data_IF_755397454864
#
_entry.id   IF_755397454864
#
_cell.length_a   1.000
_cell.length_b   1.000
_cell.length_c   1.000
_cell.angle_alpha   90.00
_cell.angle_beta   90.00
_cell.angle_gamma   90.00
#
_symmetry.space_group_name_H-M   'P 1'
#
loop_
_entity.id
_entity.type
_entity.pdbx_description
1 polymer ?
#
# COMPACT_ATOMS: atom_id res chain seq x y z
N UNK A 1 -11.44 -9.85 -39.89
CA UNK A 1 -10.84 -10.91 -39.08
C UNK A 1 -9.76 -10.12 -37.91
N UNK A 2 -9.24 -8.73 -38.89
CA UNK A 2 -8.34 -7.76 -37.71
C UNK A 2 -8.69 -7.18 -37.00
N UNK A 3 -10.12 -6.77 -36.96
CA UNK A 3 -10.76 -5.75 -36.21
C UNK A 3 -11.06 -6.46 -34.83
N UNK A 4 -11.30 -7.91 -35.05
CA UNK A 4 -11.71 -8.59 -33.47
C UNK A 4 -10.56 -9.08 -32.89
N UNK A 5 -9.18 -8.53 -33.24
CA UNK A 5 -7.85 -9.41 -32.98
C UNK A 5 -7.37 -8.33 -32.15
N UNK A 6 -7.94 -6.92 -33.21
CA UNK A 6 -7.36 -5.45 -32.19
C UNK A 6 -8.19 -5.11 -30.97
N UNK A 7 -9.52 -5.67 -30.91
CA UNK A 7 -9.97 -5.60 -29.95
C UNK A 7 -9.92 -6.45 -28.84
N UNK A 8 -9.53 -7.68 -29.08
CA UNK A 8 -9.35 -8.48 -28.24
C UNK A 8 -7.98 -8.34 -27.36
N UNK A 9 -7.06 -8.13 -28.07
CA UNK A 9 -5.41 -7.09 -27.48
C UNK A 9 -5.57 -6.16 -26.80
N UNK A 10 -7.04 -4.80 -26.86
CA UNK A 10 -6.98 -3.89 -26.36
C UNK A 10 -7.61 -4.22 -25.18
N UNK A 11 -8.51 -5.31 -24.74
CA UNK A 11 -9.32 -5.71 -23.57
C UNK A 11 -8.17 -6.94 -23.03
N UNK A 12 -7.41 -6.83 -23.01
CA UNK A 12 -5.86 -7.79 -22.36
C UNK A 12 -4.98 -6.76 -21.50
N UNK A 13 -5.22 -5.44 -21.76
CA UNK A 13 -3.74 -4.34 -21.36
C UNK A 13 -4.89 -3.42 -20.64
N UNK A 14 -4.45 -3.85 -19.47
CA UNK A 14 -4.94 -3.37 -17.99
C UNK A 14 -4.00 -2.07 -17.59
N UNK A 15 -3.95 -1.16 -17.45
CA UNK A 15 -3.57 0.08 -16.91
C UNK A 15 -3.53 0.13 -15.57
N UNK A 16 -2.45 -0.26 -14.65
CA UNK A 16 -1.88 0.03 -13.03
C UNK A 16 -1.47 1.60 -13.08
N UNK A 17 -1.66 1.99 -12.06
CA UNK A 17 -0.82 3.44 -11.95
C UNK A 17 0.05 2.73 -10.59
N UNK A 18 1.14 3.62 -10.90
CA UNK A 18 2.61 3.03 -10.08
C UNK A 18 3.00 4.57 -9.20
N UNK A 19 2.55 4.48 -7.85
CA UNK A 19 2.38 5.63 -6.74
C UNK A 19 4.21 5.76 -7.33
N UNK A 20 4.67 6.81 -7.19
CA UNK A 20 6.34 7.52 -7.24
C UNK A 20 6.48 7.13 -5.75
N UNK A 21 8.44 6.61 -5.33
CA UNK A 21 8.56 7.13 -4.47
C UNK A 21 8.51 8.83 -3.91
N UNK A 22 8.03 9.23 -2.58
CA UNK A 22 7.48 10.45 -2.14
C UNK A 22 9.21 11.15 -1.91
N UNK A 23 9.20 12.58 -2.29
CA UNK A 23 10.55 12.85 -2.26
C UNK A 23 11.24 12.66 -0.87
N UNK A 24 12.47 12.64 -0.82
CA UNK A 24 13.09 13.37 0.84
C UNK A 24 13.29 14.76 1.11
N UNK A 25 13.35 14.89 2.39
CA UNK A 25 13.57 16.06 3.06
C UNK A 25 14.53 16.48 3.61
N UNK A 26 15.50 17.57 3.09
CA UNK A 26 16.73 17.54 4.16
C UNK A 26 16.78 19.06 4.50
N UNK A 27 17.71 19.32 5.55
CA UNK A 27 18.11 20.47 6.07
C UNK A 27 19.15 21.04 4.95
N UNK A 28 19.38 22.41 6.25
CA UNK A 28 20.17 23.48 4.88
C UNK A 28 21.62 22.40 5.37
N UNK A 29 22.04 21.87 5.50
CA UNK A 29 23.44 21.72 5.64
C UNK A 29 23.34 19.74 4.80
N UNK A 30 22.27 19.26 4.47
CA UNK A 30 22.12 18.29 3.37
C UNK A 30 21.92 17.03 4.34
N UNK A 31 21.67 17.40 6.01
CA UNK A 31 20.89 16.27 6.44
C UNK A 31 19.77 15.63 6.20
N UNK A 32 19.26 14.28 6.20
CA UNK A 32 17.97 13.72 5.63
C UNK A 32 17.08 13.93 6.69
N UNK A 33 16.09 14.51 6.94
CA UNK A 33 14.99 14.58 7.70
C UNK A 33 14.06 14.11 7.99
N UNK A 34 13.56 13.75 6.40
CA UNK A 34 12.51 12.74 6.10
C UNK A 34 13.10 11.11 4.71
N UNK A 35 12.86 10.81 5.27
CA UNK A 35 13.21 9.47 3.89
C UNK A 35 12.35 8.26 3.79
N UNK A 36 12.79 7.70 3.05
CA UNK A 36 12.25 6.67 2.16
C UNK A 36 12.39 5.33 2.80
N UNK A 37 12.30 4.41 3.68
CA UNK A 37 12.61 3.23 3.90
C UNK A 37 12.21 1.81 3.40
N UNK A 38 13.14 0.80 3.07
CA UNK A 38 12.21 -0.59 2.71
C UNK A 38 11.54 -1.30 3.70
N UNK A 39 10.07 -1.46 3.40
CA UNK A 39 9.68 -1.93 4.48
C UNK A 39 8.40 -3.14 3.76
N UNK A 40 8.23 -3.97 4.65
CA UNK A 40 7.19 -5.09 4.44
C UNK A 40 6.16 -5.20 5.29
N UNK A 41 5.25 -5.58 4.36
CA UNK A 41 3.29 -5.59 4.61
C UNK A 41 3.05 -6.82 4.60
N UNK A 42 2.12 -7.71 5.28
CA UNK A 42 1.10 -8.61 4.77
C UNK A 42 0.09 -8.25 3.98
N UNK A 43 -0.32 -8.88 3.22
CA UNK A 43 -1.83 -8.98 2.10
C UNK A 43 -2.26 -10.24 2.32
N UNK A 44 -3.19 -10.06 2.55
CA UNK A 44 -4.30 -11.64 2.42
C UNK A 44 -5.41 -11.74 0.93
N UNK A 45 -5.61 -12.21 0.07
CA UNK A 45 -6.24 -12.61 -0.74
C UNK A 45 -7.50 -13.43 -0.39
N UNK A 46 -8.56 -12.96 -0.74
CA UNK A 46 -9.76 -13.61 0.20
C UNK A 46 -10.12 -14.55 -0.76
N UNK A 47 -9.91 -15.12 -2.25
CA UNK A 47 -9.99 -16.45 -3.11
C UNK A 47 -9.22 -17.19 -2.68
N UNK A 48 -8.44 -16.89 -2.22
CA UNK A 48 -6.95 -17.94 -1.91
C UNK A 48 -7.28 -18.26 -0.44
N UNK A 49 -7.50 -17.83 0.58
CA UNK A 49 -7.22 -17.83 1.86
C UNK A 49 -8.86 -18.59 2.52
N UNK A 50 -9.45 -18.95 1.63
CA UNK A 50 -10.49 -19.72 2.14
C UNK A 50 -11.52 -19.13 3.01
N UNK A 51 -11.11 -19.29 4.98
CA UNK A 51 -11.51 -19.05 5.73
C UNK A 51 -10.84 -17.87 6.23
N UNK A 52 -10.99 -16.82 6.25
CA UNK A 52 -10.52 -15.64 6.86
C UNK A 52 -10.06 -15.63 7.98
N UNK A 53 -10.91 -15.69 9.13
CA UNK A 53 -11.39 -15.51 10.38
C UNK A 53 -10.18 -16.36 10.94
N UNK A 54 -9.97 -18.29 10.12
CA UNK A 54 -9.03 -18.90 10.82
C UNK A 54 -7.90 -18.58 10.39
N UNK A 55 -7.55 -18.34 9.29
CA UNK A 55 -6.34 -17.56 8.56
C UNK A 55 -5.78 -16.54 8.99
N UNK A 56 -6.47 -15.44 9.74
CA UNK A 56 -6.24 -13.90 10.47
C UNK A 56 -5.57 -14.85 11.94
N UNK A 57 -6.36 -15.92 12.18
CA UNK A 57 -6.01 -16.41 14.29
C UNK A 57 -4.46 -17.09 13.82
N UNK A 58 -4.81 -17.55 12.74
CA UNK A 58 -3.55 -18.41 12.62
C UNK A 58 -2.45 -17.74 12.85
N UNK A 59 -2.30 -16.28 11.88
CA UNK A 59 -1.16 -15.37 11.44
C UNK A 59 -1.04 -14.59 13.24
N UNK A 60 -2.00 -14.55 14.01
CA UNK A 60 -2.12 -13.95 14.72
C UNK A 60 -1.21 -14.13 15.71
N UNK A 61 -1.03 -15.71 15.70
CA UNK A 61 -0.09 -16.69 16.85
C UNK A 61 1.56 -16.45 16.35
N UNK A 62 1.33 -15.73 15.27
CA UNK A 62 3.30 -15.68 14.67
C UNK A 62 3.68 -14.01 14.80
N UNK A 63 2.45 -13.22 14.34
CA UNK A 63 2.72 -11.92 14.97
C UNK A 63 1.42 -11.05 15.68
N UNK A 64 2.07 -10.04 16.53
CA UNK A 64 1.14 -9.44 17.44
C UNK A 64 -0.14 -8.55 16.27
N UNK A 65 -0.72 -9.02 15.63
CA UNK A 65 -2.43 -8.39 15.45
C UNK A 65 -3.30 -7.88 16.30
N UNK A 66 -3.29 -6.72 16.81
CA UNK A 66 -4.82 -6.09 17.78
C UNK A 66 -6.16 -6.44 16.54
N UNK A 67 -7.04 -6.42 18.14
CA UNK A 67 -8.23 -6.69 17.73
C UNK A 67 -8.92 -5.91 17.00
N UNK A 68 -8.43 -4.77 16.51
CA UNK A 68 -8.80 -3.47 15.71
C UNK A 68 -8.39 -3.90 14.52
N UNK A 69 -7.27 -4.41 14.49
CA UNK A 69 -6.54 -4.81 12.67
C UNK A 69 -7.26 -5.88 12.58
N UNK A 70 -7.74 -6.71 13.05
CA UNK A 70 -8.04 -8.13 12.56
C UNK A 70 -9.53 -7.23 12.37
N UNK A 71 -10.61 -6.82 12.96
CA UNK A 71 -12.12 -6.30 12.80
C UNK A 71 -11.83 -5.17 11.45
N UNK A 72 -11.10 -4.42 11.43
CA UNK A 72 -10.25 -3.68 9.96
C UNK A 72 -10.47 -4.24 8.79
N UNK A 73 -9.91 -5.52 9.02
CA UNK A 73 -9.42 -5.93 7.60
C UNK A 73 -10.25 -6.92 7.23
N UNK A 74 -11.13 -7.71 7.80
CA UNK A 74 -12.34 -8.45 7.67
C UNK A 74 -13.22 -7.54 7.18
N UNK A 75 -13.84 -6.08 7.63
CA UNK A 75 -14.45 -5.41 7.04
C UNK A 75 -13.77 -4.97 5.50
N UNK A 76 -12.81 -4.79 5.47
CA UNK A 76 -12.34 -4.08 3.94
C UNK A 76 -11.94 -5.19 3.25
N UNK A 77 -11.79 -6.58 3.21
CA UNK A 77 -11.87 -7.97 2.70
C UNK A 77 -13.41 -7.87 2.09
N UNK A 78 -14.32 -7.48 3.24
CA UNK A 78 -15.96 -7.54 2.89
C UNK A 78 -16.73 -6.53 1.47
N UNK A 79 -15.82 -5.20 1.58
CA UNK A 79 -15.81 -3.88 1.16
C UNK A 79 -15.04 -4.38 -0.88
N UNK A 80 -14.29 -5.16 -0.84
CA UNK A 80 -13.15 -5.50 -1.41
C UNK A 80 -13.44 -6.85 -2.74
N UNK A 81 -12.92 -6.41 -3.82
CA UNK A 81 -13.08 -7.63 -4.72
C UNK A 81 -12.40 -8.94 -4.09
N UNK A 82 -12.64 -9.74 -4.04
CA UNK A 82 -12.30 -11.12 -3.93
C UNK A 82 -10.77 -11.21 -4.17
N UNK A 83 -10.38 -10.93 -5.85
CA UNK A 83 -8.95 -11.54 -6.24
C UNK A 83 -8.07 -9.96 -5.99
N UNK A 84 -8.42 -9.07 -4.87
CA UNK A 84 -8.03 -8.13 -4.22
C UNK A 84 -6.74 -8.22 -2.95
N UNK A 85 -5.40 -7.99 -2.98
CA UNK A 85 -5.24 -8.50 -1.98
C UNK A 85 -5.49 -6.88 -0.24
N UNK A 86 -5.25 -7.29 0.91
CA UNK A 86 -5.81 -6.24 1.89
C UNK A 86 -5.04 -6.33 2.36
N UNK A 87 -4.18 -5.37 3.21
CA UNK A 87 -2.98 -5.40 3.87
C UNK A 87 -3.81 -5.62 5.22
N UNK A 88 -2.98 -6.63 5.93
CA UNK A 88 -3.30 -6.88 7.42
C UNK A 88 -2.52 -5.68 8.34
N UNK A 89 -1.13 -5.98 7.90
CA UNK A 89 -0.02 -4.96 8.77
C UNK A 89 0.77 -4.72 7.49
N UNK A 90 1.75 -3.54 8.40
CA UNK A 90 2.89 -2.85 7.59
C UNK A 90 4.02 -3.13 8.81
N UNK A 91 4.73 -2.70 8.12
CA UNK A 91 6.21 -2.63 8.86
C UNK A 91 6.32 -3.88 9.81
N UNK A 92 6.96 -4.83 8.70
CA UNK A 92 7.27 -6.31 9.84
C UNK A 92 8.60 -5.66 9.83
N UNK A 93 8.77 -6.68 11.12
CA UNK A 93 10.29 -6.88 10.95
C UNK A 93 10.96 -8.22 10.71
N UNK A 94 12.32 -8.54 10.16
CA UNK A 94 12.88 -9.19 9.83
C UNK A 94 12.74 -10.67 10.34
N UNK A 95 12.42 -11.03 11.39
CA UNK A 95 11.91 -12.15 12.15
C UNK A 95 10.65 -12.59 12.32
N UNK A 96 9.44 -11.37 12.30
CA UNK A 96 8.28 -11.77 12.02
C UNK A 96 8.05 -12.61 10.42
N UNK A 97 9.03 -11.84 9.64
CA UNK A 97 8.90 -12.33 7.86
C UNK A 97 9.26 -13.74 7.84
N UNK A 98 10.70 -14.03 8.79
CA UNK A 98 10.97 -15.50 8.75
C UNK A 98 9.71 -16.17 9.14
N UNK A 99 9.10 -15.95 10.75
CA UNK A 99 8.16 -16.80 11.37
C UNK A 99 7.15 -17.27 9.82
N UNK A 100 6.85 -15.89 9.42
CA UNK A 100 5.65 -15.68 7.98
C UNK A 100 6.16 -16.99 7.44
N UNK A 101 7.27 -16.89 6.59
CA UNK A 101 7.62 -17.31 5.21
C UNK A 101 8.30 -19.03 5.74
N UNK A 102 8.28 -19.02 7.17
CA UNK A 102 8.51 -20.77 7.73
C UNK A 102 7.05 -21.38 7.67
N UNK A 103 5.66 -20.78 7.94
CA UNK A 103 4.70 -20.98 8.26
C UNK A 103 3.65 -20.94 6.53
N UNK A 104 4.17 -20.31 5.71
CA UNK A 104 3.21 -20.21 4.31
C UNK A 104 2.89 -21.40 4.31
N UNK A 105 2.82 -22.75 4.41
CA UNK A 105 1.90 -23.56 3.89
C UNK A 105 0.63 -23.79 4.63
N UNK A 106 0.72 -23.50 6.13
CA UNK A 106 -0.76 -22.92 6.72
C UNK A 106 -1.14 -21.70 6.95
N UNK A 107 -0.54 -20.89 5.75
CA UNK A 107 -1.61 -19.86 5.63
C UNK A 107 -1.44 -19.46 4.43
N UNK A 108 -2.75 -20.14 3.63
CA UNK A 108 -3.44 -19.96 2.41
C UNK A 108 -4.03 -18.33 2.19
N UNK A 109 -3.53 -17.64 1.03
CA UNK A 109 -3.69 -16.36 0.62
C UNK A 109 -3.12 -15.78 1.43
N UNK A 110 -2.45 -16.08 2.14
CA UNK A 110 -1.26 -14.62 2.86
C UNK A 110 -0.10 -14.48 1.95
N UNK A 111 0.27 -13.07 1.83
CA UNK A 111 1.52 -12.70 1.29
C UNK A 111 2.39 -11.71 1.92
N UNK A 112 3.43 -11.79 1.60
CA UNK A 112 4.81 -10.59 1.71
C UNK A 112 4.84 -9.88 1.11
N UNK A 113 4.85 -8.51 0.87
CA UNK A 113 5.12 -7.70 0.12
C UNK A 113 5.99 -6.78 0.40
N UNK A 114 6.55 -5.65 -0.51
CA UNK A 114 7.65 -4.94 -0.08
C UNK A 114 7.04 -3.37 -0.75
N UNK A 115 6.74 -2.69 0.46
CA UNK A 115 6.32 -1.63 0.16
C UNK A 115 7.57 -0.43 0.60
N UNK A 116 7.08 0.63 0.78
CA UNK A 116 8.08 1.73 1.14
C UNK A 116 7.30 2.28 2.29
N UNK A 117 7.93 2.53 3.14
CA UNK A 117 7.59 3.42 4.57
C UNK A 117 8.15 4.94 5.01
N UNK A 118 7.47 5.86 5.03
CA UNK A 118 8.31 7.24 5.43
C UNK A 118 9.01 6.87 6.81
N UNK A 119 10.11 7.73 6.70
CA UNK A 119 10.96 7.42 8.72
C UNK A 119 11.27 8.83 8.63
N UNK A 120 11.37 9.05 9.87
CA UNK A 120 12.07 10.59 10.09
C UNK A 120 13.11 10.64 11.14
N UNK A 121 14.42 9.92 11.00
CA UNK A 121 15.71 10.00 11.67
C UNK A 121 15.28 11.07 12.43
N UNK A 122 15.36 12.10 13.18
CA UNK A 122 15.29 13.01 13.56
C UNK A 122 14.00 13.70 14.35
N UNK A 123 13.16 12.48 14.31
CA UNK A 123 11.95 12.65 14.81
C UNK A 123 11.41 14.24 15.69
N UNK A 124 12.42 13.91 17.13
CA UNK A 124 12.35 14.43 18.41
C UNK A 124 12.22 15.86 18.19
N UNK A 125 13.41 16.08 17.29
CA UNK A 125 13.39 17.59 16.93
C UNK A 125 12.88 18.46 16.09
N UNK A 126 12.37 17.38 15.20
CA UNK A 126 11.42 18.24 14.18
C UNK A 126 9.95 18.04 13.86
N UNK A 127 9.34 16.90 14.84
CA UNK A 127 8.40 16.31 14.49
C UNK A 127 7.13 17.68 14.38
N UNK A 128 7.52 18.80 14.92
CA UNK A 128 6.17 19.77 15.09
C UNK A 128 6.44 20.59 13.40
N UNK A 129 7.33 20.65 12.98
CA UNK A 129 8.03 21.33 11.88
C UNK A 129 7.69 19.99 10.19
N UNK A 130 8.24 19.04 10.96
CA UNK A 130 8.32 18.51 9.43
C UNK A 130 6.52 17.59 9.48
N UNK A 131 6.27 17.41 10.32
CA UNK A 131 4.78 16.66 10.28
C UNK A 131 4.86 15.39 10.29
N UNK A 132 3.74 14.76 9.27
CA UNK A 132 3.82 13.30 9.25
C UNK A 132 3.05 13.11 7.77
N UNK A 133 3.23 11.76 7.43
CA UNK A 133 2.41 11.20 6.00
C UNK A 133 1.40 10.58 6.85
N UNK A 134 0.19 10.12 6.58
CA UNK A 134 -1.09 9.13 6.49
C UNK A 134 -1.66 8.89 5.43
N UNK A 135 -2.63 7.96 5.39
CA UNK A 135 -3.37 7.73 4.30
C UNK A 135 -4.45 8.49 3.76
N UNK A 136 -4.94 8.47 2.54
CA UNK A 136 -5.78 9.45 1.97
C UNK A 136 -7.30 9.45 3.05
N UNK A 137 -7.79 10.68 3.09
CA UNK A 137 -9.05 10.54 4.02
C UNK A 137 -10.33 11.58 2.78
N UNK A 138 -11.41 11.32 3.17
CA UNK A 138 -12.12 11.93 2.78
C UNK A 138 -12.04 13.40 2.30
N UNK A 139 -11.51 14.10 3.73
CA UNK A 139 -11.40 15.38 3.90
C UNK A 139 -9.71 15.70 2.60
N UNK A 140 -9.16 15.09 2.88
CA UNK A 140 -8.04 15.37 1.73
C UNK A 140 -8.73 14.90 0.12
N UNK A 141 -9.68 14.32 -0.26
CA UNK A 141 -10.36 14.05 -1.54
C UNK A 141 -10.97 15.52 -1.92
N UNK A 142 -11.57 15.96 -0.23
CA UNK A 142 -12.54 17.21 -0.94
C UNK A 142 -11.62 18.52 -0.87
N UNK A 143 -10.68 18.03 -0.29
CA UNK A 143 -9.78 19.56 -0.36
C UNK A 143 -8.96 19.37 -1.79
N UNK A 144 -8.72 18.54 -2.56
CA UNK A 144 -7.99 18.37 -3.57
C UNK A 144 -9.28 18.35 -4.92
N UNK A 145 -8.69 19.68 -5.28
CA UNK A 145 -9.58 20.45 -6.39
C UNK A 145 -8.95 19.41 -8.27
N UNK A 146 -7.87 18.79 -7.87
CA UNK A 146 -7.34 17.89 -8.65
C UNK A 146 -7.44 16.42 -8.72
N UNK A 147 -8.44 15.94 -9.97
CA UNK A 147 -8.75 14.37 -9.92
C UNK A 147 -7.29 13.84 -9.98
N UNK A 148 -6.56 13.68 -9.21
CA UNK A 148 -5.49 13.31 -8.83
C UNK A 148 -5.46 11.70 -8.81
N UNK A 149 -5.17 10.86 -9.64
CA UNK A 149 -5.78 9.63 -9.87
C UNK A 149 -4.55 8.73 -8.71
N UNK A 150 -3.70 9.49 -8.08
CA UNK A 150 -2.45 8.82 -6.73
C UNK A 150 -3.62 8.52 -5.71
N UNK A 151 -4.66 9.69 -5.80
CA UNK A 151 -5.19 9.81 -4.68
C UNK A 151 -6.55 8.49 -4.13
N UNK A 152 -6.85 8.19 -5.42
CA UNK A 152 -7.55 6.68 -5.22
C UNK A 152 -6.79 5.62 -5.42
N UNK A 153 -5.55 5.74 -5.10
CA UNK A 153 -4.63 4.25 -4.93
C UNK A 153 -5.23 3.97 -3.56
N UNK A 154 -5.30 2.79 -3.17
CA UNK A 154 -5.66 2.38 -1.74
C UNK A 154 -4.36 2.46 -1.05
N UNK A 155 -4.69 3.23 0.35
CA UNK A 155 -3.68 3.50 1.37
C UNK A 155 -2.35 4.13 0.61
N UNK A 156 -2.55 4.56 -0.53
CA UNK A 156 -1.72 6.26 -0.75
C UNK A 156 -1.79 7.36 0.64
N UNK A 157 -0.62 7.51 0.86
CA UNK A 157 -0.32 8.17 1.71
C UNK A 157 0.17 9.62 1.54
N UNK A 158 -0.39 10.68 1.83
CA UNK A 158 -0.10 12.32 1.72
C UNK A 158 -0.03 12.94 3.24
N UNK A 159 0.47 13.84 2.90
CA UNK A 159 1.33 15.05 4.29
C UNK A 159 -0.25 15.42 4.91
N UNK A 160 -0.04 14.95 6.04
CA UNK A 160 -0.96 15.35 7.27
C UNK A 160 -0.83 16.51 8.00
N UNK A 161 0.16 17.27 7.90
CA UNK A 161 0.61 18.42 8.68
C UNK A 161 2.30 18.90 8.25
N UNK A 162 2.55 20.19 8.93
CA UNK A 162 3.83 20.70 8.56
C UNK A 162 4.27 20.38 6.91
N UNK A 163 5.71 20.79 6.81
CA UNK A 163 6.20 20.69 5.61
C UNK A 163 6.32 19.46 4.54
N UNK A 164 5.81 18.66 5.31
CA UNK A 164 4.86 17.02 4.68
C UNK A 164 3.59 17.89 3.94
N UNK A 165 2.71 18.20 4.87
CA UNK A 165 1.50 18.77 3.77
C UNK A 165 1.66 19.78 2.81
N UNK A 166 2.53 20.65 3.34
CA UNK A 166 2.81 22.45 2.89
C UNK A 166 3.56 22.14 1.30
N UNK A 167 4.56 21.04 1.22
CA UNK A 167 4.89 20.90 -0.44
C UNK A 167 4.57 19.27 -0.63
N UNK A 168 3.11 18.93 -0.17
CA UNK A 168 2.61 17.98 -0.97
C UNK A 168 2.51 17.66 -1.69
N UNK A 169 2.66 18.62 -3.12
CA UNK A 169 2.52 18.39 -4.45
C UNK A 169 3.86 18.15 -4.94
N UNK A 170 4.90 18.90 -4.51
CA UNK A 170 6.06 18.46 -4.78
C UNK A 170 6.74 17.07 -4.22
N UNK A 171 6.70 17.00 -2.91
CA UNK A 171 6.99 15.69 -2.65
C UNK A 171 6.54 13.91 -2.92
N UNK A 172 5.23 14.69 -3.21
CA UNK A 172 3.99 13.04 -3.71
C UNK A 172 4.76 12.48 -5.08
N UNK A 173 5.53 13.55 -5.86
CA UNK A 173 5.61 13.23 -7.18
C UNK A 173 4.52 12.90 -7.85
N UNK A 174 5.06 12.42 -9.70
CA UNK A 174 4.14 12.01 -10.77
C UNK A 174 3.17 10.62 -10.74
N UNK A 175 2.43 10.03 -11.01
CA UNK A 175 2.74 8.41 -11.09
C UNK A 175 3.30 8.12 -12.12
N UNK A 176 3.60 6.98 -11.93
CA UNK A 176 3.89 6.04 -13.37
C UNK A 176 2.94 5.54 -13.90
N UNK A 177 2.72 4.63 -15.07
CA UNK A 177 1.54 4.19 -15.84
C UNK A 177 2.37 2.95 -15.54
N UNK A 178 1.94 1.83 -15.79
CA UNK A 178 2.57 0.25 -15.86
C UNK A 178 1.28 -0.68 -16.98
N UNK A 179 1.31 -0.87 -17.82
CA UNK A 179 0.92 -1.71 -18.61
C UNK A 179 0.61 -2.80 -18.50
N UNK A 180 -0.17 -3.94 -17.66
CA UNK A 180 -0.51 -5.26 -17.34
C UNK A 180 -1.06 -5.94 -18.20
N UNK A 181 -0.76 -7.01 -18.62
CA UNK A 181 -1.59 -7.90 -19.47
C UNK A 181 -2.34 -8.39 -18.50
N UNK A 182 -4.21 -9.03 -18.69
CA UNK A 182 -4.40 -9.46 -17.97
C UNK A 182 -5.39 -10.42 -18.53
N UNK A 183 -6.25 -11.42 -18.15
CA UNK A 183 -6.65 -12.62 -18.30
C UNK A 183 -8.36 -12.17 -18.74
N UNK A 184 -9.48 -12.59 -19.30
CA UNK A 184 -11.24 -11.89 -19.02
C UNK A 184 -11.74 -11.96 -17.60
N UNK A 185 -10.95 -12.32 -16.51
CA UNK A 185 -11.51 -12.10 -15.37
C UNK A 185 -10.80 -11.05 -14.50
N UNK A 186 -9.57 -10.53 -14.90
CA UNK A 186 -8.71 -9.12 -14.74
C UNK A 186 -7.91 -9.68 -13.76
N UNK A 187 -7.23 -10.95 -13.84
CA UNK A 187 -6.00 -11.56 -13.01
C UNK A 187 -4.63 -10.90 -14.40
N UNK A 188 -3.94 -10.95 -13.55
CA UNK A 188 -2.48 -10.23 -14.42
C UNK A 188 -2.05 -11.92 -14.75
N UNK A 189 -1.45 -12.60 -15.88
CA UNK A 189 -0.86 -13.17 -16.32
C UNK A 189 0.46 -13.39 -16.08
#
# INVERSE_FOLDING_TARGET
>A
ASEYRLLADENRINIRLIAPSRGEVYDRNGKIIARNEQSFRITIVKEDAGNIEQTLYSLSNLIKISQRDATRVIEEIERSAPFLPVTVRDQLSFDEIARIAANTPNLPGVSVEQGLSRVYPSLESYAHVVGYVGPVSDSDLKRSNENNPLLKIPRFQVGKVGIEKHYEDVLRGSAGIMKVEVNALGRVM
#
